data_IF_722074378604
#
_entry.id   IF_722074378604
#
_cell.length_a   1.000
_cell.length_b   1.000
_cell.length_c   1.000
_cell.angle_alpha   90.00
_cell.angle_beta   90.00
_cell.angle_gamma   90.00
#
_symmetry.space_group_name_H-M   'P 1'
#
loop_
_entity.id
_entity.type
_entity.pdbx_description
1 polymer ?
#
# COMPACT_ATOMS: atom_id res chain seq x y z
N UNK A 1 1.41 -15.43 20.32
CA UNK A 1 2.59 -15.22 21.13
C UNK A 1 3.69 -14.09 20.96
N UNK A 2 3.27 -13.42 21.74
CA UNK A 2 4.40 -12.15 21.55
C UNK A 2 5.84 -12.28 21.75
N UNK A 3 6.53 -12.03 21.00
CA UNK A 3 8.41 -12.18 21.30
C UNK A 3 8.33 -11.38 22.55
N UNK A 4 8.54 -11.71 23.76
CA UNK A 4 9.03 -11.12 25.21
C UNK A 4 10.41 -10.66 24.44
N UNK A 5 10.51 -9.50 24.89
CA UNK A 5 11.61 -8.80 24.17
C UNK A 5 12.44 -8.83 25.50
N UNK A 6 13.10 -9.76 25.48
CA UNK A 6 14.68 -9.99 26.19
C UNK A 6 15.16 -8.13 26.10
N UNK A 7 15.21 -7.65 26.82
CA UNK A 7 16.22 -6.34 27.01
C UNK A 7 17.24 -6.64 28.08
N UNK A 8 18.60 -6.47 26.88
CA UNK A 8 19.91 -6.54 27.83
C UNK A 8 20.05 -5.41 28.82
N UNK A 9 19.96 -5.80 30.51
CA UNK A 9 20.24 -4.95 31.37
C UNK A 9 21.80 -4.14 31.06
N UNK A 10 22.73 -5.17 30.89
CA UNK A 10 23.63 -4.39 30.20
C UNK A 10 23.98 -3.58 29.38
N UNK A 11 23.77 -3.38 28.44
CA UNK A 11 22.88 -2.76 27.64
C UNK A 11 22.40 -1.34 27.96
N UNK A 12 21.81 -1.37 29.14
CA UNK A 12 21.20 -0.14 28.94
C UNK A 12 21.94 0.79 30.38
N UNK A 13 23.31 -0.05 30.64
CA UNK A 13 24.61 0.49 31.73
C UNK A 13 24.34 2.15 31.40
N UNK A 14 24.85 2.77 32.16
CA UNK A 14 25.19 3.79 31.90
C UNK A 14 23.69 5.15 31.14
N UNK A 15 22.82 4.64 30.83
CA UNK A 15 21.41 5.56 29.88
C UNK A 15 21.14 6.78 31.30
N UNK A 16 21.28 6.45 32.62
CA UNK A 16 20.81 7.22 33.69
C UNK A 16 21.56 8.41 34.04
N UNK A 17 22.73 8.10 33.45
CA UNK A 17 23.99 9.10 33.50
C UNK A 17 24.41 9.53 32.14
N UNK A 18 23.78 9.67 30.88
CA UNK A 18 23.94 10.11 29.71
C UNK A 18 23.88 11.81 29.76
N UNK A 19 24.70 12.26 28.81
CA UNK A 19 25.21 13.55 28.58
C UNK A 19 24.00 13.84 27.93
N UNK A 20 23.94 15.35 27.78
CA UNK A 20 22.72 16.22 26.71
C UNK A 20 22.91 15.74 25.55
N UNK A 21 24.44 15.63 25.22
CA UNK A 21 24.73 15.21 23.43
C UNK A 21 24.28 14.03 23.53
N UNK A 22 24.41 12.62 24.59
CA UNK A 22 24.36 11.36 24.24
C UNK A 22 22.42 10.94 24.35
N UNK A 23 21.78 11.87 25.25
CA UNK A 23 20.90 11.74 25.24
C UNK A 23 19.74 12.39 24.06
N UNK A 24 20.51 13.30 23.38
CA UNK A 24 20.20 14.00 22.15
C UNK A 24 20.19 12.86 20.89
N UNK A 25 21.20 12.54 21.15
CA UNK A 25 21.35 11.57 19.92
C UNK A 25 21.02 10.07 20.20
N UNK A 26 20.75 9.37 21.05
CA UNK A 26 19.49 8.71 21.66
C UNK A 26 17.86 8.55 21.19
N UNK A 27 17.46 9.47 21.62
CA UNK A 27 16.21 10.54 20.80
C UNK A 27 16.23 10.94 19.73
N UNK A 28 16.85 11.22 18.57
CA UNK A 28 17.37 11.58 17.54
C UNK A 28 17.28 10.02 16.65
N UNK A 29 17.97 9.25 17.17
CA UNK A 29 17.85 7.73 16.85
C UNK A 29 16.16 6.66 16.72
N UNK A 30 15.77 6.87 17.81
CA UNK A 30 14.31 7.16 18.37
C UNK A 30 13.39 7.52 17.20
N UNK A 31 13.39 8.78 17.48
CA UNK A 31 12.36 9.43 16.48
C UNK A 31 12.78 9.03 15.13
N UNK A 32 14.08 8.67 14.31
CA UNK A 32 14.15 8.11 13.15
C UNK A 32 13.63 6.96 12.99
N UNK A 33 13.90 6.19 13.73
CA UNK A 33 13.12 4.55 13.18
C UNK A 33 11.83 5.05 13.77
N UNK A 34 11.26 5.67 14.54
CA UNK A 34 9.23 5.93 14.47
C UNK A 34 9.30 6.23 12.64
N UNK A 35 9.89 7.24 12.58
CA UNK A 35 9.03 7.64 10.86
C UNK A 35 9.71 6.55 9.95
N UNK A 36 10.89 5.81 9.98
CA UNK A 36 10.90 5.17 9.20
C UNK A 36 9.61 3.92 9.21
N UNK A 37 9.18 3.56 10.30
CA UNK A 37 8.22 2.60 10.36
C UNK A 37 6.99 3.20 10.16
N UNK A 38 6.63 4.50 10.15
CA UNK A 38 5.52 5.51 9.84
C UNK A 38 5.43 5.13 8.06
N UNK A 39 6.23 5.57 7.80
CA UNK A 39 6.40 5.55 5.90
C UNK A 39 6.71 4.13 5.74
N UNK A 40 7.14 3.04 6.27
CA UNK A 40 6.92 1.38 5.78
C UNK A 40 5.56 1.10 5.93
N UNK A 41 4.81 1.75 7.00
CA UNK A 41 3.13 1.46 7.14
C UNK A 41 2.11 2.42 6.00
N UNK A 42 2.90 3.50 5.50
CA UNK A 42 2.15 4.48 4.48
C UNK A 42 2.10 3.45 3.51
N UNK A 43 3.73 2.83 3.21
CA UNK A 43 3.41 2.56 2.15
C UNK A 43 3.04 1.35 1.62
N UNK A 44 2.63 0.32 2.63
CA UNK A 44 2.13 -0.67 2.50
C UNK A 44 0.50 -0.67 2.89
N UNK A 45 -0.25 0.47 3.28
CA UNK A 45 -1.53 0.92 3.21
C UNK A 45 -1.80 1.31 1.47
N UNK A 46 -0.68 2.03 0.90
CA UNK A 46 -0.55 2.39 -0.66
C UNK A 46 -1.17 1.37 -1.60
N UNK A 47 0.28 0.09 -0.88
CA UNK A 47 -0.06 -1.23 -1.85
C UNK A 47 -1.32 -1.72 -1.80
N UNK A 48 -2.07 -1.90 -0.38
CA UNK A 48 -2.99 -2.54 -0.65
C UNK A 48 -3.73 -1.80 -1.04
N UNK A 49 -4.04 -0.94 -1.76
CA UNK A 49 -4.94 0.48 -1.96
C UNK A 49 -5.16 -0.15 -3.84
N UNK A 50 -4.28 0.00 -3.91
CA UNK A 50 -3.59 -0.30 -5.68
C UNK A 50 -3.75 -2.00 -6.27
N UNK A 51 -3.48 -2.86 -5.44
CA UNK A 51 -2.78 -4.42 -5.96
C UNK A 51 -4.44 -5.39 -5.71
N UNK A 52 -4.74 -5.51 -4.70
CA UNK A 52 -5.90 -6.58 -4.46
C UNK A 52 -7.18 -6.15 -4.41
N UNK A 53 -7.38 -5.70 -4.47
CA UNK A 53 -8.92 -5.08 -4.66
C UNK A 53 -9.17 -4.50 -5.86
N UNK A 54 -8.35 -3.91 -6.55
CA UNK A 54 -8.46 -3.54 -7.84
C UNK A 54 -8.74 -5.23 -9.12
N UNK A 55 -8.07 -5.91 -8.44
CA UNK A 55 -7.68 -7.37 -9.15
C UNK A 55 -8.69 -7.84 -8.84
N UNK A 56 -9.53 -8.35 -7.67
CA UNK A 56 -10.28 -8.61 -7.28
C UNK A 56 -12.03 -8.08 -7.66
N UNK A 57 -12.18 -7.08 -7.55
CA UNK A 57 -13.45 -6.42 -8.47
C UNK A 57 -13.48 -6.31 -9.88
N UNK A 58 -12.25 -6.59 -10.18
CA UNK A 58 -12.25 -7.21 -12.21
C UNK A 58 -12.76 -8.21 -12.32
N UNK A 59 -12.47 -9.20 -11.33
CA UNK A 59 -12.92 -10.90 -11.45
C UNK A 59 -14.14 -10.70 -11.42
N UNK A 60 -14.49 -10.22 -10.08
CA UNK A 60 -16.49 -10.37 -9.88
C UNK A 60 -17.12 -9.32 -11.10
N UNK A 61 -16.69 -8.42 -11.59
CA UNK A 61 -17.23 -7.74 -13.14
C UNK A 61 -17.19 -8.95 -13.64
N UNK A 62 -16.50 -9.09 -14.42
CA UNK A 62 -16.22 -10.29 -15.52
C UNK A 62 -16.68 -11.48 -15.10
N UNK A 63 -17.20 -11.83 -13.98
CA UNK A 63 -18.18 -12.58 -13.79
C UNK A 63 -19.68 -12.25 -13.75
N UNK A 64 -19.79 -11.26 -13.46
CA UNK A 64 -21.05 -10.70 -13.38
C UNK A 64 -21.41 -10.76 -14.99
N UNK A 65 -20.39 -9.90 -15.72
CA UNK A 65 -20.88 -9.95 -17.40
C UNK A 65 -21.02 -10.81 -18.16
N UNK A 66 -20.47 -12.03 -17.65
CA UNK A 66 -20.77 -13.52 -18.63
C UNK A 66 -22.04 -13.91 -17.82
N UNK A 67 -22.61 -13.68 -16.46
CA UNK A 67 -24.17 -13.90 -16.02
C UNK A 67 -25.09 -12.91 -16.97
N UNK A 68 -24.70 -11.74 -17.36
CA UNK A 68 -25.61 -11.21 -18.22
C UNK A 68 -25.59 -11.63 -20.09
N UNK A 69 -24.52 -12.65 -20.08
CA UNK A 69 -24.15 -13.03 -22.01
C UNK A 69 -23.47 -12.26 -22.17
N UNK A 70 -23.11 -10.95 -21.51
CA UNK A 70 -21.86 -10.23 -22.19
C UNK A 70 -20.47 -10.06 -22.24
N UNK A 71 -20.16 -10.81 -23.38
CA UNK A 71 -18.29 -10.41 -23.42
C UNK A 71 -17.91 -9.82 -24.07
N UNK A 72 -16.67 -8.87 -23.25
CA UNK A 72 -16.06 -7.94 -23.58
C UNK A 72 -15.02 -8.32 -24.56
N UNK A 73 -15.26 -8.26 -25.71
CA UNK A 73 -14.34 -8.12 -27.04
C UNK A 73 -13.33 -7.27 -26.98
N UNK A 74 -12.06 -7.34 -27.46
CA UNK A 74 -11.48 -6.69 -27.77
C UNK A 74 -11.91 -5.32 -28.51
N UNK A 75 -11.55 -3.86 -27.45
CA UNK A 75 -11.70 -3.15 -28.77
C UNK A 75 -11.28 -3.20 -29.76
N UNK A 76 -11.51 -2.29 -31.20
CA UNK A 76 -10.92 -2.38 -32.28
C UNK A 76 -9.80 -0.94 -32.22
N UNK A 77 -9.28 -0.94 -33.22
CA UNK A 77 -8.12 -0.50 -33.33
C UNK A 77 -8.43 1.23 -33.46
N UNK A 78 -9.58 1.62 -33.94
CA UNK A 78 -10.30 2.71 -34.04
C UNK A 78 -10.80 3.36 -32.51
N UNK A 79 -10.87 2.76 -31.63
CA UNK A 79 -11.31 2.48 -30.49
C UNK A 79 -10.46 4.16 -29.73
N UNK A 80 -11.28 5.30 -29.50
CA UNK A 80 -10.42 6.10 -28.34
C UNK A 80 -9.54 5.61 -27.18
N UNK A 81 -8.62 6.73 -27.00
CA UNK A 81 -7.97 6.09 -25.98
C UNK A 81 -8.69 6.23 -24.06
N UNK A 82 -9.50 7.48 -24.45
CA UNK A 82 -10.88 7.97 -23.23
C UNK A 82 -11.70 6.94 -23.06
N UNK A 83 -11.88 6.43 -21.97
CA UNK A 83 -13.10 5.80 -21.83
C UNK A 83 -14.18 6.20 -22.01
N UNK A 84 -14.23 7.24 -21.65
CA UNK A 84 -15.66 7.81 -21.49
C UNK A 84 -16.48 8.64 -23.10
N UNK A 85 -15.15 8.58 -23.77
CA UNK A 85 -15.53 9.20 -25.39
C UNK A 85 -15.73 7.47 -26.00
N UNK A 86 -14.85 6.73 -25.89
CA UNK A 86 -15.60 4.98 -26.52
C UNK A 86 -16.72 4.98 -25.73
N UNK A 87 -17.22 5.11 -24.25
CA UNK A 87 -18.52 4.52 -23.85
C UNK A 87 -19.70 5.35 -24.69
N UNK A 88 -19.51 6.64 -24.82
CA UNK A 88 -20.50 7.34 -26.08
C UNK A 88 -20.63 7.04 -27.80
N UNK A 89 -19.46 6.68 -27.56
CA UNK A 89 -19.40 6.02 -29.06
C UNK A 89 -19.81 4.33 -29.35
N UNK A 90 -20.15 4.14 -28.18
CA UNK A 90 -20.10 2.17 -28.37
C UNK A 90 -20.77 1.64 -29.41
N UNK A 91 -22.36 3.06 -29.83
CA UNK A 91 -22.91 2.03 -30.97
C UNK A 91 -22.19 1.97 -32.65
N UNK A 92 -20.49 2.40 -32.72
CA UNK A 92 -20.14 3.20 -34.18
C UNK A 92 -19.11 1.88 -34.34
N UNK A 93 -19.04 1.03 -32.88
CA UNK A 93 -18.07 -0.34 -32.82
C UNK A 93 -18.77 -1.60 -32.41
#
# INVERSE_FOLDING_TARGET
>A
MSPEIEIDADALDGLAAASDEEAAAIVAAISAHIRTQEAAAAAAAAADADGEDASQRSWQFAGRLSGLGVTANRPPSSTPSDGWTAADRADRF
#
